data_IF_197976537187
#
_entry.id   IF_197976537187
#
_cell.length_a   1.000
_cell.length_b   1.000
_cell.length_c   1.000
_cell.angle_alpha   90.00
_cell.angle_beta   90.00
_cell.angle_gamma   90.00
#
_symmetry.space_group_name_H-M   'P 1'
#
loop_
_entity.id
_entity.type
_entity.pdbx_description
1 polymer ?
#
# COMPACT_ATOMS: atom_id res chain seq x y z
N UNK A 1 3.22 -10.63 -24.29
CA UNK A 1 3.44 -9.56 -23.28
C UNK A 1 3.49 -8.19 -23.53
N UNK A 2 2.68 -7.44 -22.72
CA UNK A 2 2.97 -5.37 -23.11
C UNK A 2 4.62 -5.56 -22.19
N UNK A 3 5.17 -4.68 -23.77
CA UNK A 3 6.55 -3.86 -23.75
C UNK A 3 6.99 -3.40 -22.46
N UNK A 4 5.85 -2.79 -21.43
CA UNK A 4 6.07 -2.07 -20.81
C UNK A 4 6.41 -2.74 -19.24
N UNK A 5 5.80 -4.33 -19.49
CA UNK A 5 5.66 -4.55 -18.04
C UNK A 5 7.01 -4.91 -17.36
N UNK A 6 7.92 -5.39 -17.99
CA UNK A 6 9.09 -6.09 -17.42
C UNK A 6 9.80 -4.45 -16.69
N UNK A 7 10.64 -3.54 -17.28
CA UNK A 7 10.76 -2.26 -16.84
C UNK A 7 9.98 -2.05 -15.80
N UNK A 8 9.00 -1.84 -16.00
CA UNK A 8 8.25 -1.44 -14.53
C UNK A 8 8.07 -2.28 -13.68
N UNK A 9 7.74 -3.34 -13.58
CA UNK A 9 8.27 -4.62 -12.57
C UNK A 9 9.76 -4.43 -11.92
N UNK A 10 10.57 -4.23 -12.51
CA UNK A 10 12.07 -4.09 -11.92
C UNK A 10 12.30 -2.39 -11.57
N UNK A 11 11.66 -1.42 -12.04
CA UNK A 11 11.32 -0.29 -11.02
C UNK A 11 10.64 -0.07 -9.76
N UNK A 12 10.10 -1.12 -9.42
CA UNK A 12 9.11 -0.94 -8.63
C UNK A 12 9.77 -1.40 -6.64
N UNK A 13 10.00 -0.41 -6.22
CA UNK A 13 10.42 -0.98 -4.54
C UNK A 13 9.83 -2.09 -3.71
N UNK A 14 9.72 -3.23 -4.42
CA UNK A 14 9.10 -4.16 -3.51
C UNK A 14 9.50 -4.29 -2.29
N UNK A 15 10.64 -4.00 -1.36
CA UNK A 15 11.05 -3.99 -0.92
C UNK A 15 10.68 -3.55 0.55
N UNK A 16 9.54 -2.72 0.44
CA UNK A 16 8.37 -2.14 1.42
C UNK A 16 7.25 -3.60 1.79
N UNK A 17 6.83 -3.99 0.32
CA UNK A 17 5.64 -4.69 0.18
C UNK A 17 6.36 -5.93 1.01
N UNK A 18 7.41 -6.33 0.77
CA UNK A 18 8.26 -7.63 1.07
C UNK A 18 8.05 -7.75 2.65
N UNK A 19 8.55 -6.52 3.20
CA UNK A 19 8.52 -6.13 4.65
C UNK A 19 7.11 -6.55 5.08
N UNK A 20 6.27 -5.67 4.89
CA UNK A 20 5.16 -5.90 5.54
C UNK A 20 4.39 -7.34 5.08
N UNK A 21 4.53 -7.56 4.35
CA UNK A 21 3.94 -9.41 4.22
C UNK A 21 4.45 -10.23 4.79
N UNK A 22 6.24 -10.26 5.29
CA UNK A 22 6.65 -10.99 6.00
C UNK A 22 6.25 -10.65 7.41
N UNK A 23 6.17 -9.44 7.60
CA UNK A 23 5.65 -9.06 9.08
C UNK A 23 3.90 -9.74 9.57
N UNK A 24 3.14 -9.30 8.64
CA UNK A 24 1.37 -10.11 8.69
C UNK A 24 1.98 -11.47 8.89
N UNK A 25 2.59 -12.58 8.05
CA UNK A 25 2.52 -13.84 7.72
C UNK A 25 2.94 -14.07 9.66
N UNK A 26 4.45 -13.35 10.36
CA UNK A 26 4.77 -13.57 11.49
C UNK A 26 3.54 -13.31 12.37
N UNK A 27 2.70 -12.54 12.27
CA UNK A 27 1.32 -12.32 13.13
C UNK A 27 0.54 -13.47 12.70
N UNK A 28 0.14 -13.63 11.54
CA UNK A 28 -0.49 -14.82 11.49
C UNK A 28 -0.40 -16.21 12.47
N UNK A 29 1.23 -16.29 11.99
CA UNK A 29 1.66 -17.52 13.14
C UNK A 29 1.31 -17.77 14.18
N UNK A 30 1.56 -16.45 15.10
CA UNK A 30 1.13 -15.71 16.53
C UNK A 30 0.24 -15.55 17.31
N UNK A 31 -1.21 -15.44 16.32
CA UNK A 31 -2.29 -14.81 16.66
C UNK A 31 -2.92 -15.69 16.10
N UNK A 32 -4.28 -16.26 16.80
CA UNK A 32 -5.37 -17.00 16.43
C UNK A 32 -6.38 -15.83 16.00
N UNK A 33 -6.56 -14.90 16.25
CA UNK A 33 -7.64 -14.04 16.53
C UNK A 33 -7.16 -12.35 15.63
N UNK A 34 -8.01 -11.94 14.52
CA UNK A 34 -7.44 -10.48 14.42
C UNK A 34 -8.87 -9.63 14.92
N UNK A 35 -8.45 -8.56 16.13
CA UNK A 35 -9.27 -7.96 16.53
C UNK A 35 -9.54 -6.74 15.08
N UNK A 36 -10.80 -5.82 15.75
CA UNK A 36 -10.48 -4.81 14.38
C UNK A 36 -9.30 -3.87 14.64
N UNK A 37 -8.64 -3.69 15.78
CA UNK A 37 -7.79 -2.68 15.62
C UNK A 37 -6.40 -3.22 14.91
N UNK A 38 -5.92 -4.71 15.32
CA UNK A 38 -5.27 -5.14 14.32
C UNK A 38 -5.50 -5.15 12.83
N UNK A 39 -6.15 -5.57 11.86
CA UNK A 39 -7.29 -5.23 11.15
C UNK A 39 -6.64 -4.22 10.19
N UNK A 40 -7.31 -2.87 11.43
CA UNK A 40 -6.61 -1.29 11.10
C UNK A 40 -5.26 -0.95 10.17
N UNK A 41 -4.52 -1.57 11.52
CA UNK A 41 -3.18 -1.49 11.43
C UNK A 41 -2.58 -2.23 9.92
N UNK A 42 -2.79 -3.55 10.40
CA UNK A 42 -2.09 -4.08 9.33
C UNK A 42 -2.74 -3.32 7.97
N UNK A 43 -3.87 -3.30 7.67
CA UNK A 43 -4.40 -2.41 6.03
C UNK A 43 -3.61 -1.04 6.11
N UNK A 44 -3.50 -0.16 7.21
CA UNK A 44 -2.52 0.49 6.74
C UNK A 44 -0.74 0.17 6.49
N UNK A 45 -0.22 -0.43 7.46
CA UNK A 45 0.41 -0.98 6.47
C UNK A 45 0.74 -1.58 5.24
N UNK A 46 -0.23 -1.98 4.59
CA UNK A 46 -0.27 -2.21 3.15
C UNK A 46 -0.35 -1.39 2.52
N UNK A 47 -1.44 -0.65 2.96
CA UNK A 47 -1.92 0.51 2.04
C UNK A 47 -0.72 1.20 2.12
N UNK A 48 0.35 1.92 2.94
CA UNK A 48 1.71 2.38 3.08
C UNK A 48 2.87 1.49 2.19
N UNK A 49 2.70 0.41 2.39
CA UNK A 49 3.67 -0.28 1.30
C UNK A 49 3.16 -0.02 -0.38
N UNK A 50 2.23 0.27 -0.64
CA UNK A 50 1.75 -0.07 -1.98
C UNK A 50 2.24 1.37 -2.30
N UNK A 51 1.48 2.83 -1.69
CA UNK A 51 2.21 3.83 -1.65
C UNK A 51 3.57 3.97 -2.07
N UNK A 52 4.24 3.12 -1.20
CA UNK A 52 5.98 2.98 -1.35
C UNK A 52 6.28 2.95 -2.02
N UNK A 53 5.37 1.86 -2.96
CA UNK A 53 6.31 1.35 -4.29
C UNK A 53 5.65 2.20 -5.22
N UNK A 54 5.14 3.24 -5.55
CA UNK A 54 4.54 4.06 -6.30
C UNK A 54 6.32 5.02 -6.34
N UNK A 55 7.44 5.47 -5.10
CA UNK A 55 8.08 5.97 -5.44
C UNK A 55 9.14 5.64 -6.97
N UNK A 56 9.15 6.37 -7.34
CA UNK A 56 9.72 6.57 -8.81
C UNK A 56 11.07 7.13 -8.76
N UNK A 57 12.28 6.84 -8.48
CA UNK A 57 13.63 7.10 -7.77
C UNK A 57 14.22 7.54 -9.36
N UNK A 58 13.79 7.19 -10.33
CA UNK A 58 14.39 7.38 -11.99
C UNK A 58 13.21 9.23 -12.89
N UNK A 59 12.47 9.22 -11.72
CA UNK A 59 11.45 9.88 -12.05
C UNK A 59 12.03 11.68 -12.76
N UNK A 60 12.72 11.75 -12.36
CA UNK A 60 13.88 12.92 -12.46
C UNK A 60 14.43 12.70 -13.84
N UNK A 61 15.35 11.44 -14.22
CA UNK A 61 15.85 11.20 -15.22
C UNK A 61 14.94 10.96 -16.40
N UNK A 62 13.91 10.64 -16.27
CA UNK A 62 12.88 10.12 -17.44
C UNK A 62 11.79 11.20 -17.46
N UNK A 63 12.07 12.26 -17.10
CA UNK A 63 11.62 13.71 -17.35
C UNK A 63 11.29 14.27 -18.78
N UNK A 64 12.39 13.67 -19.40
CA UNK A 64 12.71 13.95 -20.94
C UNK A 64 11.86 12.75 -21.80
N UNK A 65 11.24 11.90 -21.13
CA UNK A 65 10.87 11.07 -22.32
C UNK A 65 8.94 10.82 -22.29
N UNK A 66 8.64 10.91 -23.50
CA UNK A 66 7.43 11.17 -23.97
C UNK A 66 6.34 10.21 -22.98
N UNK A 67 6.90 9.42 -22.05
CA UNK A 67 5.43 9.05 -21.48
C UNK A 67 5.03 9.82 -20.41
N UNK A 68 4.05 10.32 -20.44
CA UNK A 68 3.59 11.19 -19.23
C UNK A 68 3.77 10.43 -17.68
N UNK A 69 4.14 11.31 -16.20
CA UNK A 69 4.09 10.58 -14.88
C UNK A 69 2.83 9.86 -14.49
N UNK A 70 1.83 10.53 -14.74
CA UNK A 70 0.70 9.70 -14.47
C UNK A 70 0.32 7.96 -15.19
N UNK A 71 0.86 8.18 -16.77
CA UNK A 71 1.52 6.83 -16.99
C UNK A 71 1.90 6.28 -16.30
N UNK A 72 2.88 6.21 -15.84
CA UNK A 72 3.93 5.50 -15.07
C UNK A 72 3.33 4.62 -13.77
N UNK A 73 2.98 6.12 -13.34
CA UNK A 73 1.50 5.87 -12.12
C UNK A 73 1.22 4.81 -12.22
N UNK A 74 0.26 4.94 -13.21
CA UNK A 74 -0.97 3.65 -13.58
C UNK A 74 -0.65 2.46 -13.86
N UNK A 75 0.60 2.66 -14.76
CA UNK A 75 1.08 1.10 -14.67
C UNK A 75 1.62 0.33 -13.50
N UNK A 76 2.12 0.89 -12.72
CA UNK A 76 2.99 0.53 -11.53
C UNK A 76 1.55 -0.03 -9.99
N UNK A 77 0.71 0.89 -10.15
CA UNK A 77 -0.72 0.99 -9.19
C UNK A 77 -1.26 -0.51 -10.01
N UNK A 78 -1.07 -0.70 -11.25
CA UNK A 78 -1.71 -1.75 -11.73
C UNK A 78 -0.89 -3.48 -11.56
N UNK A 79 0.16 -2.63 -11.11
CA UNK A 79 0.76 -4.43 -10.22
C UNK A 79 0.85 -4.30 -9.35
N UNK A 80 0.96 -2.93 -8.33
CA UNK A 80 0.78 -2.82 -7.31
C UNK A 80 -0.35 -3.67 -6.29
N UNK A 81 -1.56 -2.98 -7.18
CA UNK A 81 -2.98 -3.78 -6.54
C UNK A 81 -3.34 -4.80 -6.27
N UNK A 82 -3.33 -6.03 -7.49
CA UNK A 82 -3.22 -7.27 -7.29
C UNK A 82 -1.91 -8.31 -6.34
N UNK A 83 -0.90 -7.27 -6.24
CA UNK A 83 -0.38 -8.48 -5.10
C UNK A 83 -0.39 -7.75 -3.32
N UNK A 84 -0.75 -6.47 -3.77
CA UNK A 84 -1.42 -6.14 -2.00
C UNK A 84 -2.73 -6.88 -1.83
N UNK A 85 -3.57 -6.98 -2.39
CA UNK A 85 -4.74 -7.66 -2.33
C UNK A 85 -4.54 -9.25 -2.35
N UNK A 86 -3.43 -9.89 -2.71
CA UNK A 86 -2.88 -11.60 -2.70
C UNK A 86 -2.70 -11.38 -1.31
N UNK A 87 -1.74 -10.47 -0.97
CA UNK A 87 -1.29 -10.52 0.37
C UNK A 87 -2.24 -10.37 1.76
N UNK A 88 -2.83 -9.20 1.20
CA UNK A 88 -4.20 -9.30 2.46
C UNK A 88 -4.91 -10.94 2.22
N UNK A 89 -5.49 -10.90 1.64
CA UNK A 89 -6.39 -11.79 1.61
C UNK A 89 -5.37 -13.41 1.89
N UNK A 90 -4.29 -13.75 2.06
CA UNK A 90 -3.41 -14.61 2.21
C UNK A 90 -3.16 -14.86 4.24
N UNK A 91 -3.39 -13.49 4.77
CA UNK A 91 -3.17 -13.01 5.62
C UNK A 91 -4.03 -12.57 6.76
N UNK A 92 -4.92 -11.61 6.23
CA UNK A 92 -6.07 -11.16 6.71
C UNK A 92 -7.32 -11.27 6.56
N UNK A 93 -8.28 -12.48 6.77
CA UNK A 93 -9.38 -12.72 6.71
C UNK A 93 -10.47 -11.62 6.95
N UNK A 94 -10.10 -10.48 6.56
CA UNK A 94 -11.33 -9.20 6.84
C UNK A 94 -11.92 -8.68 6.13
N UNK A 95 -12.11 -7.27 6.42
CA UNK A 95 -13.10 -6.37 5.50
C UNK A 95 -11.80 -5.66 4.40
N UNK A 96 -12.28 -5.81 3.48
CA UNK A 96 -11.45 -5.21 2.21
C UNK A 96 -11.47 -3.66 2.19
N UNK A 97 -12.90 -3.27 2.39
CA UNK A 97 -13.29 -1.52 2.74
C UNK A 97 -12.04 -0.72 3.33
N UNK A 98 -11.42 -1.24 4.47
CA UNK A 98 -10.48 -0.04 5.18
C UNK A 98 -9.52 -0.33 4.43
N UNK A 99 -8.81 -0.96 3.70
CA UNK A 99 -7.32 -1.44 3.19
C UNK A 99 -7.61 -0.69 1.95
N UNK A 100 -8.89 -1.02 1.18
CA UNK A 100 -8.74 0.12 -0.45
C UNK A 100 -9.32 1.77 0.20
N UNK A 101 -9.97 2.13 1.41
CA UNK A 101 -9.89 3.20 1.58
C UNK A 101 -8.91 4.11 1.94
N UNK A 102 -7.66 3.39 2.95
CA UNK A 102 -6.58 3.76 3.11
C UNK A 102 -5.55 3.88 1.74
N UNK A 103 -5.59 2.78 0.89
CA UNK A 103 -4.99 3.16 -0.17
C UNK A 103 -5.30 4.45 -1.47
N UNK A 104 -6.84 4.40 -0.92
CA UNK A 104 -6.84 5.33 -2.10
C UNK A 104 -6.31 6.83 -1.66
N UNK A 105 -6.82 6.89 0.12
CA UNK A 105 -6.18 8.57 0.69
C UNK A 105 -5.07 8.56 0.42
N UNK A 106 -3.92 7.33 0.79
CA UNK A 106 -2.66 7.42 0.51
C UNK A 106 -2.14 7.88 -0.84
N UNK A 107 -2.68 7.41 -1.88
CA UNK A 107 -2.63 7.39 -2.90
C UNK A 107 -2.53 9.08 -3.14
N UNK A 108 -3.80 9.54 -3.13
CA UNK A 108 -3.99 10.84 -2.99
C UNK A 108 -3.11 11.73 -3.09
N UNK A 109 -3.22 11.10 -1.34
CA UNK A 109 -1.65 12.56 -0.45
C UNK A 109 -0.32 12.17 -1.45
N UNK A 110 -0.28 11.32 -1.72
CA UNK A 110 1.06 11.17 -2.23
C UNK A 110 1.27 11.98 -3.81
N UNK A 111 0.05 12.18 -4.08
CA UNK A 111 0.27 13.21 -5.38
C UNK A 111 0.00 14.50 -5.40
N UNK A 112 -0.32 14.49 -3.77
CA UNK A 112 0.12 16.42 -3.91
C UNK A 112 0.61 16.62 -2.67
N UNK A 113 1.21 15.84 -2.13
CA UNK A 113 2.40 16.19 -0.62
C UNK A 113 3.44 15.55 -0.72
N UNK A 114 3.76 13.87 -2.18
CA UNK A 114 4.51 13.35 -2.54
C UNK A 114 4.81 11.82 -1.28
N UNK A 115 4.98 11.43 -1.73
CA UNK A 115 5.29 9.58 -1.28
C UNK A 115 5.35 9.69 0.18
N UNK A 116 6.53 9.91 0.92
CA UNK A 116 6.47 10.51 2.06
C UNK A 116 5.04 10.41 2.69
N UNK A 117 4.45 11.62 2.51
CA UNK A 117 3.62 11.97 3.07
C UNK A 117 2.10 10.97 2.59
N UNK A 118 1.95 10.40 1.66
CA UNK A 118 0.73 9.49 1.20
C UNK A 118 1.18 8.30 1.83
N UNK A 119 2.57 7.77 2.80
CA UNK A 119 2.84 6.58 3.06
C UNK A 119 2.42 7.08 5.23
N UNK A 120 3.20 8.46 5.09
CA UNK A 120 2.48 8.61 6.93
C UNK A 120 1.20 8.86 7.21
N UNK A 121 0.36 9.26 6.27
CA UNK A 121 -1.36 9.49 6.70
C UNK A 121 -2.17 8.71 6.82
N UNK A 122 -2.30 7.63 5.84
CA UNK A 122 -2.67 6.42 6.59
C UNK A 122 -1.98 5.87 7.83
N UNK A 123 -0.93 5.70 7.74
CA UNK A 123 -0.25 4.78 9.02
C UNK A 123 -0.77 6.04 10.31
N UNK A 124 -0.69 7.13 10.62
CA UNK A 124 -0.94 8.16 11.54
C UNK A 124 -2.29 7.85 11.62
N UNK A 125 -3.37 8.12 10.93
CA UNK A 125 -4.84 7.63 11.21
C UNK A 125 -4.69 6.91 12.10
N UNK A 126 -4.27 5.41 11.51
CA UNK A 126 -4.78 4.22 12.00
C UNK A 126 -4.15 4.23 13.77
N UNK A 127 -3.04 4.70 13.80
CA UNK A 127 -2.70 4.88 15.23
C UNK A 127 -3.46 5.68 15.88
N UNK A 128 -3.89 7.13 15.59
CA UNK A 128 -4.36 8.18 15.86
C UNK A 128 -6.29 6.94 16.46
N UNK A 129 -6.51 6.06 15.28
CA UNK A 129 -8.03 5.61 15.79
C UNK A 129 -8.09 4.19 16.43
N UNK A 130 -6.75 3.74 16.53
CA UNK A 130 -6.53 2.84 17.55
C UNK A 130 -6.70 3.69 19.03
N UNK A 131 -5.57 4.30 19.24
CA UNK A 131 -5.70 5.15 20.53
C UNK A 131 -6.86 5.80 20.46
N UNK A 132 -7.80 6.14 19.95
CA UNK A 132 -9.34 6.84 20.58
C UNK A 132 -9.97 6.02 20.48
N UNK A 133 -10.25 4.59 20.74
CA UNK A 133 -10.83 3.63 20.60
C UNK A 133 -11.94 3.28 19.87
N UNK A 134 -11.69 4.16 18.46
CA UNK A 134 -12.48 3.75 17.21
C UNK A 134 -12.42 2.02 16.89
N UNK A 135 -13.74 1.92 17.37
CA UNK A 135 -14.00 0.35 16.46
C UNK A 135 -14.07 0.46 15.04
N UNK A 136 -13.10 -0.14 14.39
CA UNK A 136 -13.43 -0.25 12.86
C UNK A 136 -14.76 -1.18 12.46
N UNK A 137 -15.64 -0.50 12.86
CA UNK A 137 -17.15 -1.20 12.04
C UNK A 137 -17.16 -0.95 10.76
N UNK A 138 -16.42 -1.43 9.86
CA UNK A 138 -16.49 -1.39 8.18
C UNK A 138 -17.74 -2.84 7.81
N UNK A 139 -19.00 -2.81 8.50
CA UNK A 139 -19.54 -3.50 7.99
C UNK A 139 -19.99 -3.40 6.91
#
# INVERSE_FOLDING_TARGET
MAAWLWPTVRSISWAPLAGVSACLLAVTLVTDNWNAGLVGIAAAAVAGAQVAGLHDPAAALLSALPTSAAVRRARRLALLVPVALGVWLATVDGSLLGLLALTVVGVAVSVHAGVPAGVAVPLLWAIFAWSAGFEWDLR
#
